data_IF_617058914560
#
_entry.id   IF_617058914560
#
_cell.length_a   1.000
_cell.length_b   1.000
_cell.length_c   1.000
_cell.angle_alpha   90.00
_cell.angle_beta   90.00
_cell.angle_gamma   90.00
#
_symmetry.space_group_name_H-M   'P 1'
#
loop_
_entity.id
_entity.type
_entity.pdbx_description
1 polymer ?
#
# COMPACT_ATOMS: atom_id res chain seq x y z
N UNK A 1 -4.21 19.77 12.52
CA UNK A 1 -3.57 20.14 14.13
C UNK A 1 -2.62 18.52 14.40
N UNK A 2 -1.83 18.36 15.11
CA UNK A 2 -1.44 17.08 15.21
C UNK A 2 -1.57 16.78 16.64
N UNK A 3 -2.27 15.89 17.33
CA UNK A 3 -2.96 15.52 18.82
C UNK A 3 -2.18 14.55 19.19
N UNK A 4 -1.58 15.56 20.00
CA UNK A 4 -0.69 15.13 20.97
C UNK A 4 -1.15 14.13 22.13
N UNK A 5 -1.95 13.40 22.13
CA UNK A 5 -2.45 12.15 22.56
C UNK A 5 -1.78 10.86 21.38
N UNK A 6 -1.27 11.20 20.49
CA UNK A 6 -0.91 10.31 19.42
C UNK A 6 0.58 10.33 19.32
N UNK A 7 1.32 8.61 18.98
CA UNK A 7 2.34 8.85 18.79
C UNK A 7 2.55 9.64 17.11
N UNK A 8 3.69 10.31 17.13
CA UNK A 8 3.81 11.26 15.48
C UNK A 8 3.88 10.13 14.19
N UNK A 9 3.13 10.13 13.36
CA UNK A 9 3.05 9.13 12.30
C UNK A 9 4.46 9.44 11.26
N UNK A 10 5.57 8.68 11.20
CA UNK A 10 6.78 8.62 10.12
C UNK A 10 6.39 8.03 9.23
N UNK A 11 6.27 8.78 8.26
CA UNK A 11 5.70 8.34 6.35
C UNK A 11 6.54 7.22 5.69
N UNK A 12 8.20 7.21 6.34
CA UNK A 12 9.06 6.52 5.79
C UNK A 12 9.00 5.15 6.58
N UNK A 13 8.42 4.87 7.87
CA UNK A 13 8.15 3.81 8.58
C UNK A 13 7.13 2.61 7.46
N UNK A 14 6.20 3.18 6.90
CA UNK A 14 5.44 2.11 5.97
C UNK A 14 6.06 2.47 4.41
N UNK A 15 6.46 0.52 4.46
CA UNK A 15 7.56 0.17 3.50
C UNK A 15 6.39 0.02 2.37
N UNK A 16 5.25 -0.85 2.54
CA UNK A 16 4.40 -1.71 1.74
C UNK A 16 3.39 -0.41 1.30
N UNK A 17 2.79 -0.35 0.31
CA UNK A 17 1.20 -0.01 -0.40
C UNK A 17 0.60 -1.27 -0.49
N UNK A 18 -0.51 -1.38 -0.06
CA UNK A 18 -1.94 -1.81 -0.83
C UNK A 18 -2.66 -1.30 -1.40
N UNK A 19 -2.84 -1.74 -2.93
CA UNK A 19 -3.62 -1.20 -3.76
C UNK A 19 -5.15 -2.22 -4.09
N UNK A 20 -6.07 -1.91 -4.85
CA UNK A 20 -7.26 -2.92 -4.73
C UNK A 20 -7.28 -3.31 -5.96
N UNK A 21 -6.82 -2.67 -7.00
CA UNK A 21 -6.27 -2.65 -8.30
C UNK A 21 -7.84 -2.71 -9.50
N UNK A 22 -9.21 -2.65 -9.10
CA UNK A 22 -10.47 -2.20 -9.26
C UNK A 22 -10.32 -2.18 -11.24
N UNK A 23 -9.29 -1.86 -11.75
CA UNK A 23 -9.42 -2.04 -13.20
C UNK A 23 -8.98 -3.25 -13.31
N UNK A 24 -8.62 -4.27 -12.56
CA UNK A 24 -8.87 -6.00 -13.17
C UNK A 24 -10.45 -6.15 -13.18
N UNK A 25 -11.31 -5.53 -12.59
CA UNK A 25 -12.58 -5.53 -12.91
C UNK A 25 -13.26 -4.72 -13.48
N UNK A 26 -12.86 -3.83 -14.77
CA UNK A 26 -12.94 -2.71 -15.60
C UNK A 26 -14.23 -1.79 -14.73
N UNK A 27 -13.71 -1.31 -13.21
CA UNK A 27 -14.44 -0.86 -12.50
C UNK A 27 -13.92 0.62 -12.19
N UNK A 28 -12.67 0.71 -12.67
CA UNK A 28 -12.12 2.26 -13.00
C UNK A 28 -10.85 1.88 -14.17
N UNK A 29 -10.70 3.27 -14.53
CA UNK A 29 -9.22 3.00 -15.37
C UNK A 29 -8.44 3.56 -15.39
N UNK A 30 -8.12 3.96 -14.17
CA UNK A 30 -6.36 4.85 -14.27
C UNK A 30 -5.75 3.88 -12.85
N UNK A 31 -4.76 4.10 -12.87
CA UNK A 31 -3.52 3.87 -11.41
C UNK A 31 -4.04 4.06 -10.18
N UNK A 32 -4.48 3.00 -9.67
CA UNK A 32 -5.27 2.89 -8.46
C UNK A 32 -4.09 3.23 -7.30
N UNK A 33 -4.98 4.44 -6.54
CA UNK A 33 -3.56 5.10 -5.12
C UNK A 33 -3.88 4.00 -3.98
N UNK A 34 -2.87 3.91 -3.08
CA UNK A 34 -2.97 3.13 -2.20
C UNK A 34 -3.79 3.69 -1.15
N UNK A 35 -4.10 2.32 -0.60
CA UNK A 35 -5.82 2.26 -0.26
C UNK A 35 -5.53 2.34 1.04
N UNK A 36 -3.83 1.60 1.75
CA UNK A 36 -3.32 1.37 2.96
C UNK A 36 -1.73 1.19 3.01
N UNK A 37 -1.34 1.69 3.96
CA UNK A 37 -0.03 1.60 4.16
C UNK A 37 0.63 0.66 5.38
N UNK A 38 1.79 0.04 5.63
CA UNK A 38 2.15 -1.03 5.90
C UNK A 38 3.19 -0.61 6.40
N UNK A 39 4.03 -1.15 8.02
CA UNK A 39 5.51 -1.64 8.20
C UNK A 39 5.99 -2.86 7.45
N UNK A 40 4.75 -4.23 7.61
CA UNK A 40 4.98 -5.15 7.35
C UNK A 40 4.61 -5.89 5.96
N UNK A 41 5.01 -6.55 5.26
CA UNK A 41 4.60 -6.92 3.93
C UNK A 41 3.61 -8.20 4.48
N UNK A 42 4.17 -8.93 4.85
CA UNK A 42 2.86 -9.76 5.31
C UNK A 42 1.59 -9.42 5.98
N UNK A 43 1.39 -8.48 6.78
CA UNK A 43 0.34 -8.01 6.95
C UNK A 43 -0.57 -7.28 5.85
N UNK A 44 0.36 -6.42 4.87
CA UNK A 44 -0.41 -5.82 4.18
C UNK A 44 -1.06 -6.62 3.04
N UNK A 45 -0.36 -7.63 2.73
CA UNK A 45 -1.12 -9.60 2.68
C UNK A 45 -2.42 -9.90 3.18
N UNK A 46 -2.16 -9.94 4.14
CA UNK A 46 -3.06 -10.31 5.15
C UNK A 46 -4.21 -9.68 4.61
N UNK A 47 -3.94 -7.86 4.76
CA UNK A 47 -5.55 -7.21 4.70
C UNK A 47 -5.75 -6.94 3.34
N UNK A 48 -5.17 -7.01 2.45
CA UNK A 48 -5.19 -6.93 1.29
C UNK A 48 -6.62 -8.32 0.39
N UNK A 49 -5.90 -9.53 1.22
CA UNK A 49 -6.68 -10.80 0.88
C UNK A 49 -7.75 -10.92 1.49
N UNK A 50 -8.09 -10.69 2.25
CA UNK A 50 -9.31 -10.08 3.11
C UNK A 50 -10.06 -9.30 2.52
N UNK A 51 -9.96 -8.11 1.98
CA UNK A 51 -10.95 -7.33 1.74
C UNK A 51 -10.77 -7.36 0.10
N UNK A 52 -10.12 -7.77 -0.86
CA UNK A 52 -9.95 -8.36 -2.09
C UNK A 52 -9.11 -9.54 -2.34
N UNK A 53 -10.19 -10.70 -2.41
CA UNK A 53 -9.72 -12.11 -2.42
C UNK A 53 -8.13 -12.24 -3.30
N UNK A 54 -8.66 -11.66 -4.68
CA UNK A 54 -7.81 -11.80 -5.92
C UNK A 54 -7.41 -10.84 -6.81
N UNK A 55 -7.98 -8.95 -6.23
CA UNK A 55 -7.49 -8.73 -6.97
C UNK A 55 -6.71 -7.29 -6.79
N UNK A 56 -6.28 -7.54 -5.10
CA UNK A 56 -5.51 -7.14 -4.62
C UNK A 56 -3.67 -6.72 -5.05
N UNK A 57 -3.00 -5.62 -5.35
CA UNK A 57 -1.72 -5.82 -4.61
C UNK A 57 -0.80 -5.04 -3.94
N UNK A 58 0.58 -5.66 -3.59
CA UNK A 58 1.08 -5.56 -2.76
C UNK A 58 2.29 -4.82 -3.07
N UNK A 59 2.58 -3.64 -2.91
CA UNK A 59 4.05 -2.92 -3.48
C UNK A 59 5.09 -2.06 -2.76
N UNK A 60 6.50 -2.45 -2.94
CA UNK A 60 7.44 -2.08 -1.70
C UNK A 60 7.73 -0.66 -2.33
N UNK A 61 7.76 0.16 -1.89
CA UNK A 61 7.44 1.88 -1.63
C UNK A 61 9.21 2.25 -1.62
N UNK A 62 9.86 1.56 -1.39
CA UNK A 62 11.42 1.99 -0.97
C UNK A 62 12.11 2.06 -2.57
N UNK A 63 13.00 3.52 -2.85
CA UNK A 63 13.28 3.71 -3.88
C UNK A 63 13.95 2.64 -4.62
N UNK A 64 13.79 2.26 -5.97
CA UNK A 64 14.69 1.20 -6.38
C UNK A 64 16.43 1.97 -6.64
N UNK A 65 17.04 1.04 -6.39
CA UNK A 65 18.26 2.16 -6.79
C UNK A 65 18.61 2.28 -8.21
N UNK A 66 18.51 3.57 -8.16
CA UNK A 66 18.73 4.39 -9.69
C UNK A 66 19.74 3.75 -10.21
N UNK A 67 20.17 2.57 -10.97
CA UNK A 67 21.11 1.96 -11.49
C UNK A 67 20.81 0.28 -11.83
N UNK A 68 20.03 0.04 -11.76
CA UNK A 68 19.60 -1.27 -11.92
C UNK A 68 19.28 -1.79 -13.47
N UNK A 69 20.18 -0.64 -14.70
CA UNK A 69 20.29 -1.21 -16.05
C UNK A 69 21.71 -1.29 -16.51
#
# INVERSE_FOLDING_TARGET
>A
MPNSKLAPVEPSAYRWAVHCCSYKLDLSYGPDRAVALFEHERVAHTFGRLMWPNTYEVVDRQPQPEGAL
#
